data_IF_231466101394
#
_entry.id   IF_231466101394
#
_cell.length_a   1.000
_cell.length_b   1.000
_cell.length_c   1.000
_cell.angle_alpha   90.00
_cell.angle_beta   90.00
_cell.angle_gamma   90.00
#
_symmetry.space_group_name_H-M   'P 1'
#
loop_
_entity.id
_entity.type
_entity.pdbx_description
1 polymer ?
#
# COMPACT_ATOMS: atom_id res chain seq x y z
N UNK A 1 -8.79 6.02 -18.56
CA UNK A 1 -7.25 5.83 -18.62
C UNK A 1 -6.57 6.71 -17.55
N UNK A 2 -5.54 5.76 -16.98
CA UNK A 2 -4.97 6.39 -15.78
C UNK A 2 -4.85 5.51 -14.63
N UNK A 3 -4.28 4.87 -14.40
CA UNK A 3 -4.47 4.09 -12.65
C UNK A 3 -2.93 3.55 -13.00
N UNK A 4 -2.01 4.01 -14.11
CA UNK A 4 -0.80 3.40 -14.05
C UNK A 4 0.81 5.04 -13.78
N UNK A 5 1.98 4.18 -13.38
CA UNK A 5 2.53 4.79 -13.63
C UNK A 5 3.17 5.53 -14.84
N UNK A 6 3.64 6.58 -15.17
CA UNK A 6 4.82 6.59 -16.67
C UNK A 6 5.12 5.47 -17.29
N UNK A 7 6.40 4.94 -16.61
CA UNK A 7 6.31 3.64 -16.73
C UNK A 7 5.33 2.04 -16.95
N UNK A 8 4.20 2.41 -16.64
CA UNK A 8 2.86 0.80 -16.54
C UNK A 8 2.87 0.55 -15.47
N UNK A 9 4.01 1.20 -14.48
CA UNK A 9 3.67 -0.26 -12.70
C UNK A 9 2.08 0.47 -12.51
N UNK A 10 1.84 -0.75 -12.15
CA UNK A 10 0.75 -0.76 -11.03
C UNK A 10 0.62 -0.51 -9.65
N UNK A 11 0.32 0.47 -9.14
CA UNK A 11 0.51 0.56 -7.76
C UNK A 11 -0.68 0.78 -7.11
N UNK A 12 -1.12 -0.33 -5.59
CA UNK A 12 -2.35 0.12 -4.91
C UNK A 12 -1.59 0.54 -4.05
N UNK A 13 -2.59 2.04 -3.31
CA UNK A 13 -2.04 2.64 -2.21
C UNK A 13 -3.30 2.40 -1.34
N UNK A 14 -3.07 1.53 -0.01
CA UNK A 14 -3.59 2.03 1.04
C UNK A 14 -3.40 2.60 2.51
N UNK A 15 -4.20 3.39 3.34
CA UNK A 15 -3.99 4.88 4.14
C UNK A 15 -4.64 4.22 5.47
N UNK A 16 -3.88 4.43 6.83
CA UNK A 16 -4.43 4.03 7.95
C UNK A 16 -3.64 5.21 8.85
N UNK A 17 -4.05 5.72 9.96
CA UNK A 17 -3.63 6.44 11.02
C UNK A 17 -3.87 6.14 12.45
N UNK A 18 -3.35 6.46 13.24
CA UNK A 18 -3.31 6.12 14.91
C UNK A 18 -4.73 7.01 15.10
N UNK A 19 -4.89 8.29 14.69
CA UNK A 19 -6.11 9.15 14.79
C UNK A 19 -6.61 9.15 13.43
N UNK A 20 -8.09 9.35 13.10
CA UNK A 20 -9.05 10.18 11.66
C UNK A 20 -9.21 11.26 12.33
N UNK A 21 -9.58 11.83 10.86
CA UNK A 21 -10.39 13.01 10.92
C UNK A 21 -11.43 13.38 11.66
N UNK A 22 -11.99 12.70 12.46
CA UNK A 22 -13.52 12.58 13.42
C UNK A 22 -13.31 11.90 14.30
N UNK A 23 -14.18 12.41 15.04
CA UNK A 23 -14.11 12.07 16.84
C UNK A 23 -13.65 10.79 17.18
N UNK A 24 -12.76 10.36 17.91
CA UNK A 24 -12.46 8.82 18.31
C UNK A 24 -12.35 8.60 19.70
N UNK A 25 -12.64 8.04 20.25
CA UNK A 25 -12.49 7.99 21.76
C UNK A 25 -11.23 7.35 22.14
N UNK A 26 -10.61 6.69 21.38
CA UNK A 26 -8.85 6.05 21.71
C UNK A 26 -8.10 5.92 20.31
N UNK A 27 -7.04 5.82 20.34
CA UNK A 27 -6.26 5.63 19.36
C UNK A 27 -6.55 4.23 18.54
N UNK A 28 -6.61 4.09 17.18
CA UNK A 28 -6.68 3.19 16.45
C UNK A 28 -4.93 2.39 16.38
N UNK A 29 -5.36 1.20 16.08
CA UNK A 29 -4.12 0.17 15.70
C UNK A 29 -4.12 0.43 14.36
N UNK A 30 -3.46 0.84 13.45
CA UNK A 30 -3.46 0.28 12.13
C UNK A 30 -3.27 -0.90 12.20
N UNK A 31 -4.18 -1.14 10.91
CA UNK A 31 -3.64 -2.50 9.97
C UNK A 31 -4.46 -2.76 8.26
N UNK A 32 -3.69 -3.30 7.75
CA UNK A 32 -3.79 -3.58 6.45
C UNK A 32 -3.71 -4.64 5.87
N UNK A 33 -4.74 -4.77 4.78
CA UNK A 33 -5.37 -6.23 4.34
C UNK A 33 -5.42 -6.15 2.63
N UNK A 34 -4.63 -7.05 2.12
CA UNK A 34 -5.15 -6.85 0.56
C UNK A 34 -5.41 -8.36 0.45
N UNK A 35 -6.12 -8.95 -0.41
CA UNK A 35 -6.41 -9.84 -1.14
C UNK A 35 -6.55 -9.96 -2.81
N UNK A 36 -6.24 -10.71 -3.40
CA UNK A 36 -6.35 -10.90 -4.84
C UNK A 36 -8.32 -10.60 -5.01
N UNK A 37 -8.67 -10.27 -6.33
CA UNK A 37 -9.67 -9.56 -6.61
C UNK A 37 -10.22 -9.64 -7.72
N UNK A 38 -11.36 -10.00 -8.50
CA UNK A 38 -11.75 -10.34 -9.99
C UNK A 38 -11.63 -9.15 -10.44
N UNK A 39 -10.60 -8.67 -11.32
CA UNK A 39 -10.27 -7.36 -12.12
C UNK A 39 -12.20 -7.46 -12.61
N UNK A 40 -11.95 -6.33 -13.73
CA UNK A 40 -13.18 -6.03 -14.53
C UNK A 40 -12.84 -6.36 -15.55
N UNK A 41 -13.83 -6.97 -16.88
CA UNK A 41 -13.39 -7.59 -17.85
C UNK A 41 -14.33 -6.85 -18.74
N UNK A 42 -13.56 -6.02 -19.65
CA UNK A 42 -14.41 -4.65 -20.77
C UNK A 42 -15.26 -5.69 -21.84
N UNK A 43 -14.39 -6.86 -22.37
CA UNK A 43 -14.45 -7.61 -22.95
C UNK A 43 -15.96 -8.24 -23.10
N UNK A 44 -16.44 -8.81 -21.68
CA UNK A 44 -16.93 -9.57 -21.05
C UNK A 44 -17.76 -9.01 -21.10
N UNK A 45 -17.61 -7.87 -20.13
CA UNK A 45 -18.61 -7.27 -19.69
C UNK A 45 -18.83 -7.37 -17.84
N UNK A 46 -18.32 -8.24 -17.68
CA UNK A 46 -18.13 -9.00 -16.27
C UNK A 46 -16.85 -9.42 -15.84
N UNK A 47 -17.02 -10.01 -14.36
CA UNK A 47 -16.02 -10.42 -13.56
C UNK A 47 -14.78 -11.53 -14.49
N UNK A 48 -13.44 -10.90 -14.38
CA UNK A 48 -12.67 -12.13 -14.66
C UNK A 48 -12.67 -13.34 -14.71
N UNK A 49 -12.88 -14.33 -14.84
CA UNK A 49 -12.68 -15.23 -14.69
C UNK A 49 -11.96 -15.64 -13.29
N UNK A 50 -11.22 -15.39 -12.76
CA UNK A 50 -9.91 -15.71 -11.43
C UNK A 50 -10.04 -14.27 -10.66
N UNK A 51 -9.47 -14.20 -9.82
CA UNK A 51 -8.89 -13.49 -8.62
C UNK A 51 -7.45 -12.90 -8.86
N UNK A 52 -6.98 -11.79 -9.20
CA UNK A 52 -5.73 -11.17 -9.23
C UNK A 52 -5.09 -10.21 -8.38
N UNK A 53 -4.32 -10.45 -8.17
CA UNK A 53 -3.17 -8.72 -7.84
C UNK A 53 -3.56 -7.81 -8.86
N UNK A 54 -4.12 -6.99 -8.29
CA UNK A 54 -4.36 -5.88 -9.83
C UNK A 54 -3.04 -4.62 -9.33
N UNK A 55 -1.98 -4.26 -8.60
CA UNK A 55 -1.03 -3.97 -8.72
C UNK A 55 0.31 -4.79 -8.41
N UNK A 56 1.61 -4.39 -9.38
CA UNK A 56 3.11 -4.77 -8.91
C UNK A 56 3.88 -4.40 -7.85
N UNK A 57 3.19 -2.62 -7.59
CA UNK A 57 3.48 -2.39 -5.99
C UNK A 57 2.75 -1.97 -4.68
N UNK A 58 2.77 -2.17 -3.76
CA UNK A 58 1.69 -1.82 -2.72
C UNK A 58 2.21 -0.69 -2.01
N UNK A 59 1.89 0.09 -1.18
CA UNK A 59 2.04 1.43 -0.63
C UNK A 59 0.92 1.23 0.54
N UNK A 60 1.77 1.35 2.05
CA UNK A 60 0.67 1.31 2.97
C UNK A 60 1.23 2.81 3.58
N UNK A 61 0.33 3.74 3.81
CA UNK A 61 0.20 4.82 4.18
C UNK A 61 0.19 5.28 5.44
N UNK A 62 1.37 5.11 6.82
CA UNK A 62 0.70 5.56 7.67
C UNK A 62 0.70 6.75 8.31
N UNK A 63 -0.38 7.18 9.21
CA UNK A 63 -0.33 8.87 9.22
C UNK A 63 -0.22 8.97 10.83
N UNK A 64 0.82 9.57 11.53
CA UNK A 64 1.70 9.28 12.86
C UNK A 64 1.23 9.86 13.60
N UNK A 65 0.08 11.06 13.46
CA UNK A 65 -0.19 11.51 14.41
C UNK A 65 -1.04 11.10 15.20
N UNK A 66 -0.68 11.76 16.82
CA UNK A 66 -1.35 10.41 17.98
C UNK A 66 -2.18 11.45 18.96
N UNK A 67 -2.11 12.92 18.41
CA UNK A 67 -3.43 13.99 18.89
C UNK A 67 -3.69 14.73 18.16
N UNK A 68 -5.09 15.28 18.54
CA UNK A 68 -5.51 15.67 17.69
C UNK A 68 -5.36 17.06 17.18
N UNK A 69 -4.82 17.88 18.00
CA UNK A 69 -4.21 19.17 17.91
C UNK A 69 -2.88 19.12 16.56
N UNK A 70 -2.12 18.28 16.41
CA UNK A 70 -1.58 17.83 15.55
C UNK A 70 -1.56 17.01 14.34
N UNK A 71 -2.62 16.55 14.38
CA UNK A 71 -3.06 16.01 13.28
C UNK A 71 -3.46 17.29 12.17
N UNK A 72 -2.69 16.50 11.05
CA UNK A 72 -3.00 17.45 10.25
C UNK A 72 -2.62 16.53 8.71
N UNK A 73 -3.83 16.11 8.01
CA UNK A 73 -3.55 14.99 6.75
C UNK A 73 -2.94 15.84 5.74
N UNK A 74 -2.61 17.01 6.07
CA UNK A 74 -1.73 17.87 4.86
C UNK A 74 -0.31 18.17 5.09
N UNK A 75 0.30 17.42 6.22
CA UNK A 75 1.20 17.78 6.32
C UNK A 75 2.05 16.62 5.90
N UNK A 76 2.73 16.12 5.17
CA UNK A 76 3.52 15.18 4.44
C UNK A 76 4.27 14.29 5.83
N UNK A 77 4.86 15.21 6.72
CA UNK A 77 6.18 14.66 7.78
C UNK A 77 5.28 13.96 8.42
N UNK A 78 3.84 14.03 8.54
CA UNK A 78 3.05 12.96 9.17
C UNK A 78 2.87 12.40 8.59
N UNK A 79 3.55 11.92 7.54
CA UNK A 79 3.09 10.40 6.66
C UNK A 79 4.49 9.83 6.78
N UNK A 80 4.52 8.27 6.84
CA UNK A 80 5.16 7.29 6.88
C UNK A 80 4.99 5.82 5.75
N UNK A 81 5.91 5.84 4.93
CA UNK A 81 5.27 4.45 4.20
C UNK A 81 6.03 3.42 3.47
N UNK A 82 5.05 2.10 4.19
CA UNK A 82 5.46 1.01 3.71
C UNK A 82 5.19 0.55 2.45
N UNK A 83 6.84 0.29 1.56
CA UNK A 83 6.46 -0.20 0.33
C UNK A 83 6.64 -1.78 -0.07
N UNK A 84 6.21 -2.46 -0.71
CA UNK A 84 6.19 -3.98 -1.01
C UNK A 84 5.74 -4.22 -2.07
N UNK A 85 6.33 -5.28 -2.46
CA UNK A 85 6.57 -5.67 -4.52
C UNK A 85 5.48 -6.90 -4.02
N UNK A 86 4.36 -6.85 -5.51
CA UNK A 86 3.42 -7.89 -5.05
C UNK A 86 3.45 -9.56 -4.81
N UNK A 87 4.74 -9.94 -5.51
CA UNK A 87 5.56 -11.58 -4.41
C UNK A 87 5.62 -11.75 -2.87
N UNK A 88 5.81 -10.22 -2.51
CA UNK A 88 5.63 -10.36 -0.74
C UNK A 88 4.57 -9.99 -0.06
N UNK A 89 3.17 -9.51 -0.98
CA UNK A 89 2.16 -8.78 -0.25
C UNK A 89 1.11 -10.47 -0.67
N UNK A 90 2.01 -11.00 -1.96
CA UNK A 90 0.56 -12.36 -2.14
C UNK A 90 1.03 -13.27 -1.25
N UNK A 91 2.32 -13.65 -0.83
CA UNK A 91 2.36 -14.61 0.71
C UNK A 91 1.52 -14.18 1.80
N UNK A 92 0.75 -12.97 1.75
CA UNK A 92 0.78 -12.21 3.01
C UNK A 92 -1.03 -12.10 2.69
N UNK A 93 -1.17 -12.93 1.61
CA UNK A 93 -2.88 -12.73 1.05
C UNK A 93 -4.13 -12.75 2.51
N UNK A 94 -4.64 -12.17 2.35
CA UNK A 94 -5.83 -12.13 3.00
C UNK A 94 -5.44 -11.99 4.68
N UNK A 95 -4.37 -12.00 4.95
CA UNK A 95 -4.03 -11.68 6.34
C UNK A 95 -4.04 -10.32 6.75
N UNK A 96 -4.06 -10.03 8.06
CA UNK A 96 -4.42 -8.36 9.02
C UNK A 96 -2.93 -8.24 8.66
N UNK A 97 -2.45 -6.84 8.19
CA UNK A 97 -1.04 -7.13 8.53
C UNK A 97 -0.69 -5.67 9.19
N UNK A 98 -0.60 -5.97 10.59
CA UNK A 98 -0.56 -4.66 11.47
C UNK A 98 1.13 -4.16 11.16
N UNK A 99 1.73 -3.20 12.01
CA UNK A 99 2.64 -2.21 11.57
C UNK A 99 4.24 -3.44 12.16
N UNK A 100 4.42 -4.46 12.90
CA UNK A 100 5.29 -5.35 13.14
C UNK A 100 5.19 -6.20 11.84
N UNK A 101 4.10 -6.69 11.37
CA UNK A 101 4.06 -7.13 10.00
C UNK A 101 4.62 -6.94 8.71
N UNK A 102 4.31 -5.22 9.04
CA UNK A 102 5.12 -4.24 8.07
C UNK A 102 6.18 -3.85 8.08
N UNK A 103 6.84 -3.86 9.03
CA UNK A 103 8.52 -3.69 9.34
C UNK A 103 9.10 -5.12 8.75
N UNK A 104 8.53 -6.20 9.29
CA UNK A 104 9.13 -7.50 8.52
C UNK A 104 8.79 -7.89 7.19
N UNK A 105 8.32 -7.32 6.57
CA UNK A 105 7.69 -7.75 5.11
C UNK A 105 8.63 -6.42 4.24
N UNK A 106 8.17 -5.51 4.68
CA UNK A 106 8.79 -3.95 3.69
C UNK A 106 9.96 -2.95 4.05
N UNK A 107 10.56 -3.62 5.51
CA UNK A 107 11.66 -3.05 5.98
C UNK A 107 10.77 -1.58 6.79
N UNK A 108 12.33 -0.87 6.97
CA UNK A 108 11.59 0.41 7.95
C UNK A 108 10.93 1.27 6.68
N UNK A 109 9.82 2.00 7.39
CA UNK A 109 9.29 3.06 6.86
C UNK A 109 10.06 4.24 5.86
N UNK A 110 9.75 4.22 4.88
CA UNK A 110 10.00 5.86 4.38
C UNK A 110 9.51 6.82 4.30
N UNK A 111 10.55 8.09 4.28
CA UNK A 111 9.74 9.00 3.82
C UNK A 111 8.91 9.51 2.61
N UNK A 112 8.54 10.70 2.55
CA UNK A 112 7.88 11.24 1.18
C UNK A 112 8.91 11.23 -0.10
N UNK A 113 9.83 11.93 0.40
CA UNK A 113 10.96 12.50 -0.35
C UNK A 113 11.91 10.99 -0.58
N UNK A 114 11.51 10.21 -0.22
CA UNK A 114 12.44 8.61 -0.29
C UNK A 114 11.27 7.67 -1.66
N UNK A 115 9.73 8.08 -1.30
CA UNK A 115 9.14 7.32 -2.03
C UNK A 115 9.02 6.66 -3.23
N UNK A 116 9.03 7.69 -3.89
CA UNK A 116 9.52 7.50 -5.56
C UNK A 116 10.56 6.69 -5.93
N UNK A 117 11.59 6.51 -5.03
CA UNK A 117 12.68 5.58 -5.00
C UNK A 117 12.51 4.26 -4.67
N UNK A 118 11.72 4.14 -3.66
CA UNK A 118 11.37 3.03 -3.47
C UNK A 118 10.19 1.95 -3.67
N UNK A 119 9.06 2.88 -4.63
CA UNK A 119 8.29 2.33 -5.37
C UNK A 119 8.96 1.71 -6.63
N UNK A 120 10.08 2.41 -7.06
CA UNK A 120 10.73 2.22 -8.50
C UNK A 120 11.20 0.98 -8.22
N UNK A 121 12.14 0.88 -6.97
CA UNK A 121 12.91 -0.52 -6.52
C UNK A 121 12.14 -1.93 -6.24
N UNK A 122 11.16 -1.34 -5.76
CA UNK A 122 9.94 -2.80 -5.80
C UNK A 122 9.79 -3.12 -6.87
N UNK A 123 9.22 -1.91 -8.03
CA UNK A 123 8.93 -2.54 -9.37
C UNK A 123 10.01 -3.88 -9.83
N UNK A 124 11.31 -3.32 -10.03
CA UNK A 124 11.97 -3.89 -10.47
C UNK A 124 12.31 -5.39 -9.84
N UNK A 125 11.65 -5.40 -8.48
CA UNK A 125 11.74 -7.10 -8.21
C UNK A 125 10.70 -7.46 -8.22
N UNK A 126 10.10 -7.46 -9.23
CA UNK A 126 8.49 -8.24 -10.34
C UNK A 126 9.30 -9.03 -11.50
N UNK A 127 10.59 -8.74 -11.62
CA UNK A 127 10.82 -9.11 -13.12
C UNK A 127 11.80 -10.82 -13.05
N UNK A 128 11.42 -12.10 -12.77
CA UNK A 128 12.15 -12.74 -13.09
C UNK A 128 13.34 -13.30 -14.12
N UNK A 129 13.54 -12.12 -15.40
CA UNK A 129 13.88 -12.51 -16.17
C UNK A 129 15.40 -12.24 -16.85
N UNK A 130 16.34 -12.63 -15.55
CA UNK A 130 17.64 -12.45 -15.66
C UNK A 130 18.25 -13.40 -14.65
N UNK A 131 17.94 -14.60 -14.78
CA UNK A 131 18.85 -15.29 -14.33
C UNK A 131 19.48 -17.11 -15.43
#
# INVERSE_FOLDING_TARGET
>A
MGRDCPDGTRIEVKSSGFLQAWAQSRISRPSFQVSAAYGWDAATGGRSLGQVFNADVYVFCLHTATSHDQYDPLQVEQWRFYVASRPLIEVQAGARMGLTTLARICGEPVTYGELASSIAAAAVSQDPAEA
#
